data_IF_429577603205
#
_entry.id   IF_429577603205
#
_cell.length_a   1.000
_cell.length_b   1.000
_cell.length_c   1.000
_cell.angle_alpha   90.00
_cell.angle_beta   90.00
_cell.angle_gamma   90.00
#
_symmetry.space_group_name_H-M   'P 1'
#
loop_
_entity.id
_entity.type
_entity.pdbx_description
1 polymer ?
#
# COMPACT_ATOMS: atom_id res chain seq x y z
N UNK A 1 -53.11 44.47 30.77
CA UNK A 1 -52.02 43.25 30.88
C UNK A 1 -51.77 42.27 30.04
N UNK A 2 -50.73 42.30 29.04
CA UNK A 2 -50.10 41.67 28.21
C UNK A 2 -49.33 40.02 28.38
N UNK A 3 -50.05 38.54 28.08
CA UNK A 3 -49.42 37.58 28.89
C UNK A 3 -49.03 36.96 27.55
N UNK A 4 -47.73 36.41 27.38
CA UNK A 4 -47.28 36.15 26.60
C UNK A 4 -47.27 34.41 26.50
N UNK A 5 -47.55 33.44 25.85
CA UNK A 5 -47.66 32.32 25.33
C UNK A 5 -46.42 31.69 25.74
N UNK A 6 -46.57 30.34 26.23
CA UNK A 6 -45.51 29.67 26.67
C UNK A 6 -44.73 29.25 25.26
N UNK A 7 -43.18 29.06 24.64
CA UNK A 7 -42.72 28.70 23.71
C UNK A 7 -42.50 26.93 23.69
N UNK A 8 -43.34 26.49 23.19
CA UNK A 8 -43.13 25.16 22.77
C UNK A 8 -41.38 24.79 22.07
N UNK A 9 -40.66 24.29 22.38
CA UNK A 9 -39.61 23.74 22.29
C UNK A 9 -40.10 22.28 21.03
N UNK A 10 -39.83 22.70 19.76
CA UNK A 10 -39.79 21.54 19.32
C UNK A 10 -38.65 20.52 19.07
N UNK A 11 -38.40 19.73 20.00
CA UNK A 11 -37.59 18.65 19.69
C UNK A 11 -37.49 17.90 18.47
N UNK A 12 -36.89 18.36 17.02
CA UNK A 12 -37.07 17.58 16.20
C UNK A 12 -35.90 16.77 16.38
N UNK A 13 -36.29 15.26 16.72
CA UNK A 13 -35.69 14.23 16.38
C UNK A 13 -35.77 13.91 15.36
N UNK A 14 -34.36 14.28 14.77
CA UNK A 14 -33.65 13.65 13.61
C UNK A 14 -33.30 12.63 13.41
N UNK A 15 -34.30 11.96 12.92
CA UNK A 15 -33.89 10.57 12.46
C UNK A 15 -33.38 10.37 11.34
N UNK A 16 -31.81 10.58 12.00
CA UNK A 16 -30.75 10.21 11.39
C UNK A 16 -31.06 8.38 10.53
N UNK A 17 -31.53 7.96 9.44
CA UNK A 17 -31.97 6.54 8.56
C UNK A 17 -30.29 6.63 7.97
N UNK A 18 -29.64 6.00 8.81
CA UNK A 18 -28.28 5.41 8.52
C UNK A 18 -29.15 4.26 7.61
N UNK A 19 -29.17 4.35 6.14
CA UNK A 19 -29.07 3.41 5.64
C UNK A 19 -27.62 3.41 5.19
N UNK A 20 -27.04 2.48 6.08
CA UNK A 20 -25.82 1.89 5.37
C UNK A 20 -25.72 1.28 4.43
N UNK A 21 -25.77 1.53 3.58
CA UNK A 21 -25.36 0.76 2.08
C UNK A 21 -24.34 0.62 1.76
N UNK A 22 -23.41 -0.08 2.41
CA UNK A 22 -22.26 -0.60 1.94
C UNK A 22 -21.59 -0.92 0.73
N UNK A 23 -22.33 -0.35 -0.36
CA UNK A 23 -21.96 -0.43 -1.64
C UNK A 23 -20.64 -0.60 -1.89
N UNK A 24 -19.51 -1.03 -1.85
CA UNK A 24 -17.94 -1.15 -2.07
C UNK A 24 -18.65 -1.94 -3.39
N UNK A 25 -18.26 -1.00 -4.48
CA UNK A 25 -18.09 -1.36 -5.21
C UNK A 25 -16.93 -0.47 -5.39
N UNK A 26 -16.14 -0.86 -5.54
CA UNK A 26 -14.51 -0.98 -5.75
C UNK A 26 -14.20 -1.46 -6.98
N UNK A 27 -13.80 -0.74 -8.47
CA UNK A 27 -13.10 -0.85 -9.78
C UNK A 27 -12.20 -1.93 -9.55
N UNK A 28 -12.32 -3.25 -9.84
CA UNK A 28 -11.29 -4.08 -9.87
C UNK A 28 -10.80 -3.89 -11.59
N UNK A 29 -10.35 -3.09 -12.14
CA UNK A 29 -9.30 -2.83 -12.83
C UNK A 29 -8.10 -3.71 -12.54
N UNK A 30 -8.25 -5.11 -12.54
CA UNK A 30 -6.64 -5.72 -13.10
C UNK A 30 -6.37 -5.67 -14.27
N UNK A 31 -6.40 -4.41 -14.95
CA UNK A 31 -5.64 -4.31 -16.16
C UNK A 31 -5.18 -3.30 -16.13
N UNK A 32 -4.49 -2.62 -15.18
CA UNK A 32 -3.69 -1.44 -14.93
C UNK A 32 -1.59 -1.53 -14.66
N UNK A 33 -1.45 -2.69 -14.62
CA UNK A 33 -0.39 -3.23 -14.42
C UNK A 33 0.46 -3.21 -15.18
N UNK A 34 0.62 -2.49 -16.19
CA UNK A 34 2.07 -2.30 -17.19
C UNK A 34 2.98 -3.48 -17.03
N UNK A 35 3.15 -4.23 -18.32
CA UNK A 35 4.14 -5.35 -17.90
C UNK A 35 5.55 -4.71 -18.47
N UNK A 36 6.14 -4.89 -17.22
CA UNK A 36 7.59 -4.65 -16.65
C UNK A 36 8.77 -5.26 -17.25
N UNK A 37 8.01 -6.13 -18.26
CA UNK A 37 9.34 -6.92 -18.66
C UNK A 37 8.99 -6.41 -20.38
N UNK A 38 8.02 -6.53 -20.85
CA UNK A 38 7.89 -5.49 -22.11
C UNK A 38 8.24 -4.07 -21.72
N UNK A 39 7.88 -2.67 -21.28
CA UNK A 39 8.95 -2.16 -21.16
C UNK A 39 10.54 -1.93 -21.07
N UNK A 40 11.25 -2.79 -19.99
CA UNK A 40 12.31 -3.51 -19.75
C UNK A 40 13.26 -3.91 -21.29
N UNK A 41 12.36 -4.80 -21.82
CA UNK A 41 12.74 -5.18 -23.51
C UNK A 41 13.13 -3.73 -24.39
N UNK A 42 11.98 -3.08 -24.23
CA UNK A 42 11.74 -1.73 -25.29
C UNK A 42 13.17 -1.04 -24.69
N UNK A 43 13.61 -0.50 -23.63
CA UNK A 43 14.21 -0.25 -23.04
C UNK A 43 15.74 -0.91 -23.08
N UNK A 44 15.83 -1.85 -23.52
CA UNK A 44 16.79 -2.46 -24.04
C UNK A 44 17.21 -2.49 -25.27
N UNK A 45 16.28 -2.76 -26.16
CA UNK A 45 16.44 -2.27 -27.49
C UNK A 45 17.05 -1.27 -27.95
N UNK A 46 16.37 0.10 -27.11
CA UNK A 46 16.62 1.33 -26.92
C UNK A 46 18.25 1.41 -27.39
N UNK A 47 18.56 1.20 -26.03
CA UNK A 47 20.36 1.40 -25.39
C UNK A 47 21.04 0.75 -26.37
N UNK A 48 20.77 -0.52 -27.23
CA UNK A 48 21.22 -1.36 -28.03
C UNK A 48 21.53 -0.40 -29.53
N UNK A 49 20.33 0.36 -29.92
CA UNK A 49 20.04 1.17 -31.03
C UNK A 49 21.03 2.30 -30.56
N UNK A 50 21.53 3.13 -29.60
CA UNK A 50 22.18 4.31 -29.35
C UNK A 50 23.35 4.09 -29.50
N UNK A 51 23.72 2.87 -28.90
CA UNK A 51 25.12 2.27 -29.07
C UNK A 51 25.89 2.13 -30.51
N UNK A 52 24.63 1.60 -30.96
CA UNK A 52 25.13 1.52 -32.48
C UNK A 52 25.02 2.85 -33.57
N UNK A 53 24.40 3.57 -32.85
CA UNK A 53 24.24 4.71 -33.73
C UNK A 53 26.05 5.78 -32.94
N UNK A 54 26.23 5.14 -31.61
CA UNK A 54 27.68 5.92 -31.34
C UNK A 54 28.39 5.10 -32.03
N UNK A 55 28.91 4.16 -31.88
CA UNK A 55 29.88 3.08 -33.19
C UNK A 55 29.57 3.70 -34.69
N UNK A 56 28.75 3.91 -35.08
CA UNK A 56 28.73 4.80 -36.51
C UNK A 56 28.53 5.98 -36.66
N UNK A 57 28.99 6.72 -35.54
CA UNK A 57 29.16 8.34 -35.18
C UNK A 57 31.20 8.42 -35.07
N UNK A 58 31.71 7.45 -34.63
CA UNK A 58 32.98 6.97 -34.44
C UNK A 58 33.49 8.14 -33.66
N UNK A 59 32.76 8.76 -32.79
CA UNK A 59 33.09 10.22 -32.26
C UNK A 59 33.53 9.52 -30.39
N UNK A 60 32.96 8.23 -30.26
CA UNK A 60 33.27 7.37 -28.98
C UNK A 60 34.57 6.32 -29.29
N UNK A 61 35.39 5.69 -28.07
CA UNK A 61 36.40 4.68 -28.35
C UNK A 61 34.62 3.23 -27.91
N UNK A 62 35.55 1.92 -28.53
CA UNK A 62 34.31 1.11 -28.54
C UNK A 62 34.49 0.68 -27.26
N UNK A 63 35.69 1.20 -26.19
CA UNK A 63 35.77 0.66 -24.74
C UNK A 63 34.60 1.66 -24.13
N UNK A 64 34.72 3.16 -24.05
CA UNK A 64 33.25 3.85 -23.77
C UNK A 64 32.11 3.44 -24.15
N UNK A 65 31.90 3.16 -25.62
CA UNK A 65 30.37 2.77 -25.57
C UNK A 65 29.96 1.67 -24.98
N UNK A 66 30.82 0.55 -25.34
CA UNK A 66 30.58 -0.30 -24.09
C UNK A 66 30.32 -0.31 -23.18
N UNK A 67 30.82 0.29 -22.01
CA UNK A 67 31.39 0.70 -20.43
C UNK A 67 29.79 1.80 -20.56
N UNK A 68 29.24 2.72 -21.54
CA UNK A 68 28.39 2.98 -21.33
C UNK A 68 27.04 1.80 -21.53
N UNK A 69 27.37 1.51 -22.45
CA UNK A 69 26.08 0.24 -22.31
C UNK A 69 25.69 -0.29 -21.30
N UNK A 70 26.90 -0.65 -20.82
CA UNK A 70 26.70 -1.77 -19.76
C UNK A 70 26.07 -1.27 -18.37
N UNK A 71 26.45 0.29 -18.18
CA UNK A 71 26.19 1.16 -16.97
C UNK A 71 24.03 1.34 -17.28
N UNK A 72 23.59 1.78 -18.42
CA UNK A 72 22.67 1.53 -18.96
C UNK A 72 21.92 0.61 -18.89
N UNK A 73 22.48 -0.78 -18.96
CA UNK A 73 21.85 -2.23 -18.73
C UNK A 73 21.40 -2.12 -17.16
N UNK A 74 22.39 -1.76 -16.55
CA UNK A 74 21.90 -2.16 -15.29
C UNK A 74 21.00 -1.39 -14.58
N UNK A 75 21.50 0.14 -14.93
CA UNK A 75 19.85 1.12 -14.83
C UNK A 75 18.40 0.61 -15.07
N UNK A 76 18.88 0.36 -16.10
CA UNK A 76 17.03 -0.86 -16.67
C UNK A 76 16.53 -1.70 -16.03
N UNK A 77 18.20 -2.61 -15.67
CA UNK A 77 17.45 -3.69 -14.58
C UNK A 77 16.94 -3.30 -13.11
N UNK A 78 17.80 -2.47 -12.49
CA UNK A 78 17.01 -1.90 -11.29
C UNK A 78 15.97 -0.97 -11.49
N UNK A 79 15.58 -0.49 -12.30
CA UNK A 79 14.46 0.15 -12.68
C UNK A 79 13.08 -0.77 -12.88
N UNK A 80 13.45 -2.55 -13.60
CA UNK A 80 12.59 -3.56 -13.63
C UNK A 80 12.25 -4.26 -11.95
N UNK A 81 13.48 -4.17 -11.69
CA UNK A 81 13.16 -4.47 -10.25
C UNK A 81 12.42 -3.96 -9.39
N UNK A 82 12.83 -2.55 -9.07
CA UNK A 82 12.19 -1.33 -8.55
C UNK A 82 10.16 -1.47 -8.70
N UNK A 83 10.39 -1.79 -10.05
CA UNK A 83 9.03 -1.74 -10.49
C UNK A 83 8.26 -2.86 -10.54
N UNK A 84 8.61 -4.09 -10.04
CA UNK A 84 8.27 -5.49 -9.79
C UNK A 84 7.74 -5.75 -8.62
N UNK A 85 9.00 -4.83 -7.55
CA UNK A 85 9.15 -4.78 -6.23
C UNK A 85 7.24 -3.92 -6.03
N UNK A 86 7.34 -3.00 -6.75
CA UNK A 86 5.59 -2.49 -6.49
C UNK A 86 4.61 -2.75 -6.82
N UNK A 87 4.57 -3.90 -7.95
CA UNK A 87 3.80 -4.82 -8.09
C UNK A 87 2.92 -5.36 -7.16
N UNK A 88 4.55 -6.38 -7.03
CA UNK A 88 4.30 -7.28 -6.03
C UNK A 88 3.73 -6.70 -4.35
N UNK A 89 3.95 -5.59 -3.72
CA UNK A 89 3.16 -5.20 -2.62
C UNK A 89 1.59 -4.49 -2.92
N UNK A 90 1.72 -4.37 -4.42
CA UNK A 90 0.38 -3.85 -4.83
C UNK A 90 -0.96 -5.04 -4.72
N UNK A 91 -0.06 -6.32 -5.18
CA UNK A 91 -0.91 -7.57 -5.22
C UNK A 91 -1.34 -7.79 -3.61
N UNK A 92 -0.47 -8.22 -2.94
CA UNK A 92 -0.02 -8.45 -2.23
C UNK A 92 -1.30 -8.11 -0.89
N UNK A 93 -1.09 -6.55 -1.15
CA UNK A 93 -2.18 -5.36 -0.20
C UNK A 93 -3.63 -6.00 -0.53
N UNK A 94 -3.76 -6.07 -2.12
CA UNK A 94 -4.75 -6.16 -2.42
C UNK A 94 -5.40 -7.88 -2.44
N UNK A 95 -4.32 -9.10 -2.28
CA UNK A 95 -4.83 -10.09 -1.91
C UNK A 95 -5.50 -10.46 -0.23
N UNK A 96 -4.80 -9.41 0.83
CA UNK A 96 -4.84 -9.42 2.39
C UNK A 96 -6.11 -8.66 2.35
N UNK A 97 -6.37 -7.41 1.89
CA UNK A 97 -7.58 -6.80 1.86
C UNK A 97 -8.83 -7.41 1.39
N UNK A 98 -8.94 -8.36 0.37
CA UNK A 98 -9.94 -9.41 -0.41
C UNK A 98 -10.09 -10.31 0.50
N UNK A 99 -8.93 -11.09 1.39
CA UNK A 99 -9.58 -12.04 2.33
C UNK A 99 -9.81 -11.56 3.83
N UNK A 100 -9.59 -10.42 4.17
CA UNK A 100 -10.35 -9.29 5.45
C UNK A 100 -11.63 -9.13 5.35
N UNK A 101 -12.21 -8.57 4.00
CA UNK A 101 -13.59 -8.28 3.23
C UNK A 101 -14.30 -9.71 3.57
N UNK A 102 -13.53 -11.03 2.89
CA UNK A 102 -14.35 -12.21 2.97
C UNK A 102 -14.74 -12.42 4.23
N UNK A 103 -13.85 -12.41 5.29
CA UNK A 103 -13.65 -13.17 6.73
C UNK A 103 -15.32 -12.12 7.23
N UNK A 104 -14.99 -10.93 6.69
CA UNK A 104 -15.86 -9.93 7.49
C UNK A 104 -17.70 -10.39 7.03
N UNK A 105 -17.55 -10.61 5.51
CA UNK A 105 -18.46 -11.30 4.65
C UNK A 105 -19.09 -12.87 5.36
N UNK A 106 -18.04 -13.58 5.82
CA UNK A 106 -18.47 -14.71 6.21
C UNK A 106 -18.97 -14.63 7.65
N UNK A 107 -18.16 -13.76 8.86
CA UNK A 107 -18.95 -13.47 9.58
C UNK A 107 -20.24 -13.33 9.77
N UNK A 108 -20.68 -12.26 9.11
CA UNK A 108 -21.96 -11.58 8.94
C UNK A 108 -22.85 -13.13 8.09
N UNK A 109 -22.57 -13.94 7.43
CA UNK A 109 -23.54 -15.19 6.98
C UNK A 109 -23.84 -16.14 8.26
N UNK A 110 -22.48 -16.32 9.23
CA UNK A 110 -22.64 -17.48 10.14
C UNK A 110 -23.35 -16.83 11.19
N UNK A 111 -23.64 -15.60 11.75
CA UNK A 111 -24.37 -14.68 12.47
C UNK A 111 -25.90 -14.58 11.99
N UNK A 112 -25.99 -14.14 10.45
CA UNK A 112 -27.54 -14.22 10.06
C UNK A 112 -28.02 -15.98 9.79
N UNK A 113 -27.49 -17.11 9.77
CA UNK A 113 -27.65 -18.01 9.78
C UNK A 113 -27.98 -18.83 11.15
N UNK A 114 -27.24 -19.01 12.68
CA UNK A 114 -27.48 -18.57 13.82
C UNK A 114 -28.45 -18.34 14.22
N UNK A 115 -28.82 -16.92 13.85
CA UNK A 115 -30.02 -15.96 13.79
C UNK A 115 -31.53 -16.93 13.54
N UNK A 116 -31.22 -17.05 11.97
CA UNK A 116 -32.48 -18.29 11.81
C UNK A 116 -33.01 -19.20 12.06
N UNK A 117 -31.87 -20.59 12.68
CA UNK A 117 -31.71 -21.41 13.01
C UNK A 117 -32.62 -21.44 14.67
N UNK A 118 -31.98 -20.18 15.48
CA UNK A 118 -32.31 -19.94 16.96
C UNK A 118 -33.83 -19.16 16.47
N UNK A 119 -34.29 -18.83 15.71
CA UNK A 119 -35.64 -18.39 15.55
C UNK A 119 -36.45 -19.63 14.99
N UNK A 120 -35.91 -20.53 14.14
CA UNK A 120 -36.79 -21.36 13.54
C UNK A 120 -36.94 -22.74 15.26
N UNK A 121 -35.70 -22.90 15.91
CA UNK A 121 -35.65 -23.96 17.06
C UNK A 121 -36.97 -22.77 18.27
N UNK A 122 -37.29 -21.60 18.49
CA UNK A 122 -38.15 -20.82 19.49
C UNK A 122 -39.34 -20.76 19.19
N UNK A 123 -40.02 -20.81 18.05
CA UNK A 123 -41.02 -20.37 17.31
C UNK A 123 -41.01 -19.29 16.69
N UNK A 124 -41.93 -19.01 15.63
CA UNK A 124 -42.51 -17.56 15.01
C UNK A 124 -42.77 -16.16 16.12
N UNK A 125 -41.88 -16.11 17.11
CA UNK A 125 -42.12 -14.57 17.66
C UNK A 125 -40.73 -13.45 17.68
N UNK A 126 -40.90 -12.17 17.16
CA UNK A 126 -39.72 -11.36 16.96
C UNK A 126 -39.02 -11.22 18.67
N UNK A 127 -40.33 -11.52 20.08
CA UNK A 127 -39.57 -11.04 20.81
C UNK A 127 -38.77 -12.74 21.82
N UNK A 128 -39.40 -13.41 21.94
CA UNK A 128 -38.99 -15.07 22.51
C UNK A 128 -37.52 -15.13 21.97
N UNK A 129 -37.03 -15.44 20.86
CA UNK A 129 -35.74 -15.78 20.20
C UNK A 129 -34.67 -15.13 20.82
N UNK A 130 -34.82 -13.52 20.82
CA UNK A 130 -33.65 -12.73 21.54
C UNK A 130 -33.93 -12.53 22.74
N UNK A 131 -34.79 -12.32 23.99
CA UNK A 131 -34.44 -13.06 25.53
C UNK A 131 -33.52 -14.33 25.54
N UNK A 132 -33.97 -15.38 24.73
CA UNK A 132 -33.15 -16.57 25.04
C UNK A 132 -31.62 -16.20 25.33
N UNK A 133 -30.91 -16.85 26.15
CA UNK A 133 -29.42 -16.68 26.73
C UNK A 133 -28.69 -17.47 25.23
N UNK A 134 -29.10 -18.56 24.50
CA UNK A 134 -28.56 -18.67 23.36
C UNK A 134 -27.90 -17.91 22.34
N UNK A 135 -29.37 -17.04 22.63
CA UNK A 135 -28.82 -16.09 21.21
C UNK A 135 -28.10 -14.71 21.81
N UNK A 136 -28.67 -14.43 23.06
CA UNK A 136 -27.15 -13.24 24.19
C UNK A 136 -25.70 -14.04 23.91
N UNK A 137 -25.45 -14.99 24.09
CA UNK A 137 -24.38 -15.98 23.79
C UNK A 137 -23.70 -15.71 22.56
N UNK A 138 -24.88 -16.13 21.25
CA UNK A 138 -24.40 -16.00 19.72
C UNK A 138 -24.11 -14.59 19.71
N UNK A 139 -24.70 -13.41 20.42
CA UNK A 139 -24.75 -12.13 19.58
C UNK A 139 -23.16 -11.21 19.92
N UNK A 140 -23.02 -11.94 21.67
CA UNK A 140 -21.80 -11.92 22.22
C UNK A 140 -20.43 -12.35 21.16
N UNK A 141 -20.24 -13.59 20.62
CA UNK A 141 -19.60 -14.19 20.37
C UNK A 141 -19.70 -13.32 18.97
N UNK A 142 -20.52 -12.89 18.38
CA UNK A 142 -20.17 -12.30 16.95
C UNK A 142 -19.76 -10.95 17.07
N UNK A 143 -20.01 -10.35 18.03
CA UNK A 143 -19.50 -8.90 18.63
C UNK A 143 -17.84 -9.23 19.06
N UNK A 144 -17.56 -10.40 19.84
CA UNK A 144 -15.91 -10.44 19.84
C UNK A 144 -15.44 -10.74 18.52
N UNK A 145 -15.57 -11.75 17.83
CA UNK A 145 -15.00 -11.86 16.28
C UNK A 145 -15.00 -10.53 15.52
N UNK A 146 -16.23 -9.86 15.72
CA UNK A 146 -16.06 -8.92 15.18
C UNK A 146 -15.16 -7.60 15.33
N UNK A 147 -15.20 -7.17 16.76
CA UNK A 147 -13.82 -6.55 17.70
C UNK A 147 -12.34 -7.33 16.80
N UNK A 148 -12.18 -8.25 16.99
CA UNK A 148 -10.89 -9.23 16.62
C UNK A 148 -10.72 -8.62 15.08
N UNK A 149 -11.73 -9.04 14.17
CA UNK A 149 -11.20 -8.81 13.15
C UNK A 149 -11.20 -7.55 12.47
N UNK A 150 -11.85 -6.28 13.39
CA UNK A 150 -11.74 -4.87 13.84
C UNK A 150 -9.63 -4.63 14.02
N UNK A 151 -9.42 -5.30 15.00
CA UNK A 151 -7.89 -5.23 15.91
C UNK A 151 -7.03 -5.77 14.22
N UNK A 152 -7.28 -6.88 13.57
CA UNK A 152 -6.53 -7.40 12.71
C UNK A 152 -6.51 -6.62 11.38
N UNK A 153 -7.43 -6.20 11.53
CA UNK A 153 -7.87 -4.79 9.84
C UNK A 153 -6.83 -3.81 10.21
N UNK A 154 -7.31 -3.48 11.50
CA UNK A 154 -6.12 -2.02 12.00
C UNK A 154 -4.62 -2.61 12.12
N UNK A 155 -3.81 -4.03 12.30
CA UNK A 155 -2.37 -4.26 12.80
C UNK A 155 -2.31 -4.38 11.15
N UNK A 156 -2.77 -4.76 10.43
CA UNK A 156 -2.68 -4.97 8.92
C UNK A 156 -2.03 -3.05 8.14
N UNK A 157 -2.87 -2.59 8.80
CA UNK A 157 -3.11 -1.28 8.37
C UNK A 157 -1.62 -0.30 8.90
N UNK A 158 -1.61 -1.16 9.91
CA UNK A 158 -0.05 -0.40 10.42
C UNK A 158 1.01 -1.06 10.37
N UNK A 159 1.42 -2.42 10.00
CA UNK A 159 2.12 -3.14 9.67
C UNK A 159 2.30 -2.56 7.50
N UNK A 160 1.26 -1.88 7.19
CA UNK A 160 1.65 -1.31 5.71
C UNK A 160 2.65 -0.03 5.60
N UNK A 161 1.61 0.78 7.09
CA UNK A 161 2.25 1.89 7.21
C UNK A 161 3.86 2.43 7.43
N UNK A 162 3.99 1.06 8.51
CA UNK A 162 5.68 0.47 8.89
C UNK A 162 5.98 0.61 7.84
N UNK A 163 5.93 -0.71 6.74
CA UNK A 163 6.91 -1.22 5.82
C UNK A 163 7.28 0.40 4.70
N UNK A 164 5.97 0.88 4.93
CA UNK A 164 6.22 2.57 4.03
C UNK A 164 6.85 3.41 4.07
N UNK A 165 7.29 3.55 5.54
CA UNK A 165 8.18 4.00 6.36
C UNK A 165 9.45 3.56 6.43
N UNK A 166 9.35 2.27 6.51
CA UNK A 166 10.65 1.53 6.51
C UNK A 166 11.43 1.92 5.27
N UNK A 167 10.66 2.03 4.24
CA UNK A 167 10.91 2.04 2.81
C UNK A 167 11.33 3.09 2.07
N UNK A 168 10.85 4.70 2.87
CA UNK A 168 10.81 6.08 2.63
C UNK A 168 12.71 6.31 3.89
N UNK A 169 12.89 5.38 4.84
CA UNK A 169 13.89 5.39 5.89
C UNK A 169 15.31 5.39 4.64
N UNK A 170 15.00 3.89 4.45
CA UNK A 170 16.40 3.20 3.56
C UNK A 170 16.62 4.24 2.73
N UNK A 171 15.22 4.39 1.69
CA UNK A 171 16.00 5.31 0.23
C UNK A 171 16.35 6.86 1.05
N UNK A 172 15.89 6.92 2.67
CA UNK A 172 16.72 8.44 2.26
C UNK A 172 18.26 8.21 3.19
N UNK A 173 18.44 7.07 3.95
CA UNK A 173 19.83 6.68 4.32
C UNK A 173 20.66 6.30 3.12
N UNK A 174 20.20 5.45 1.89
CA UNK A 174 20.63 5.08 0.94
C UNK A 174 21.23 6.76 0.24
N UNK A 175 20.14 7.24 0.33
CA UNK A 175 21.06 9.10 -0.39
C UNK A 175 21.67 10.30 0.60
N UNK A 176 21.87 9.66 1.88
CA UNK A 176 22.43 10.00 3.11
C UNK A 176 24.21 9.36 2.46
N UNK A 177 24.44 8.19 2.57
CA UNK A 177 25.21 7.77 2.94
C UNK A 177 26.09 7.97 1.29
N UNK A 178 25.45 8.55 -0.01
CA UNK A 178 25.91 8.80 -1.10
C UNK A 178 26.67 10.16 -0.89
N UNK A 179 25.79 11.14 -0.07
CA UNK A 179 26.43 12.48 0.28
C UNK A 179 27.36 12.37 1.27
N UNK A 180 27.36 11.90 2.24
CA UNK A 180 28.88 11.62 3.18
C UNK A 180 29.93 10.75 2.29
N UNK A 181 29.70 10.30 1.68
CA UNK A 181 31.00 9.35 0.37
C UNK A 181 31.35 10.42 -0.43
N UNK A 182 30.53 11.26 -0.78
CA UNK A 182 30.89 12.35 -1.95
C UNK A 182 31.96 13.62 -1.35
N UNK A 183 31.57 13.73 0.02
CA UNK A 183 32.48 14.75 0.69
C UNK A 183 33.26 14.41 1.17
N UNK A 184 33.51 12.79 1.42
CA UNK A 184 35.06 12.14 1.94
C UNK A 184 35.57 11.99 0.83
N UNK A 185 35.31 11.79 -0.37
CA UNK A 185 36.17 11.10 -1.60
C UNK A 185 36.50 12.92 -1.92
N UNK A 186 35.99 13.94 -1.71
CA UNK A 186 36.37 15.66 -2.22
C UNK A 186 37.23 16.29 -1.58
N UNK A 187 37.17 15.60 0.40
CA UNK A 187 38.09 16.25 1.01
C UNK A 187 39.48 15.47 0.53
N UNK A 188 39.76 13.75 0.36
CA UNK A 188 40.58 13.24 0.01
C UNK A 188 41.45 13.44 -1.15
N UNK A 189 40.48 13.91 -2.54
CA UNK A 189 41.20 14.94 -3.59
C UNK A 189 41.89 16.21 -3.28
N UNK A 190 41.26 16.71 -2.04
CA UNK A 190 42.04 18.23 -2.04
C UNK A 190 43.35 17.76 -1.44
N UNK A 191 43.67 16.60 -0.55
CA UNK A 191 44.86 16.41 0.10
C UNK A 191 46.26 15.85 -0.78
N UNK A 192 45.46 15.32 -2.01
CA UNK A 192 46.28 15.06 -3.23
C UNK A 192 46.52 16.19 -3.66
N UNK A 193 46.05 17.06 -3.61
CA UNK A 193 46.64 18.26 -4.41
C UNK A 193 47.99 19.20 -3.86
N UNK A 194 47.38 19.07 -2.31
CA UNK A 194 48.72 19.96 -1.60
C UNK A 194 49.94 19.18 -1.76
N UNK A 195 49.87 17.75 -2.06
CA UNK A 195 51.23 17.36 -1.34
C UNK A 195 51.66 16.87 -3.19
N UNK A 196 51.22 17.48 -4.06
CA UNK A 196 52.34 17.83 -5.59
C UNK A 196 52.62 18.89 -5.69
N UNK A 197 52.10 20.12 -5.00
CA UNK A 197 52.30 21.43 -5.15
C UNK A 197 54.03 21.86 -3.62
N UNK A 198 54.20 20.95 -3.22
CA UNK A 198 55.44 21.16 -2.71
C UNK A 198 56.55 20.79 -3.59
N UNK A 199 57.69 21.87 -4.43
CA UNK A 199 59.00 21.53 -5.21
C UNK A 199 60.03 21.19 -3.70
N UNK A 200 60.38 19.92 -3.29
CA UNK A 200 61.19 19.82 -2.48
C UNK A 200 62.25 20.53 -3.25
N UNK A 201 63.14 21.69 -2.56
CA UNK A 201 63.90 22.10 -2.49
C UNK A 201 65.26 21.45 -1.62
#
# INVERSE_FOLDING_TARGET
>A
MMGCPPSLRGRTRVLKKAGDSDSDSDPDSDSDDEDTQATFLKRIQSINNAAEASAKKGKKSPSEIAEERALAIEEAQNQKLEADVKIDDKRSRRAMSRTLKQKRRDLKREHKHKKRELKAAHGKGKGKAKKNPAWKMAKKEYKTKRKELRKDRAKARQEWREARSERLRERREARRGVAEQEEEMSKMVWLIVENLDDPVA
#
